data_IF_318890245318
#
_entry.id   IF_318890245318
#
_cell.length_a   1.000
_cell.length_b   1.000
_cell.length_c   1.000
_cell.angle_alpha   90.00
_cell.angle_beta   90.00
_cell.angle_gamma   90.00
#
_symmetry.space_group_name_H-M   'P 1'
#
loop_
_entity.id
_entity.type
_entity.pdbx_description
1 polymer ?
#
# COMPACT_ATOMS: atom_id res chain seq x y z
N UNK A 1 -31.44 -8.38 -9.88
CA UNK A 1 -30.03 -7.76 -9.66
C UNK A 1 -30.97 -6.11 -9.73
N UNK A 2 -29.90 -5.33 -8.73
CA UNK A 2 -30.21 -4.20 -8.92
C UNK A 2 -29.26 -2.90 -9.70
N UNK A 3 -30.08 -1.97 -10.59
CA UNK A 3 -29.39 -1.47 -11.50
C UNK A 3 -28.11 -0.26 -11.00
N UNK A 4 -28.21 -0.02 -9.67
CA UNK A 4 -27.11 0.64 -8.81
C UNK A 4 -25.95 -0.25 -8.53
N UNK A 5 -26.63 -1.95 -8.76
CA UNK A 5 -25.23 -3.09 -8.05
C UNK A 5 -24.52 -2.81 -9.49
N UNK A 6 -25.53 -2.73 -10.65
CA UNK A 6 -24.77 -3.23 -11.93
C UNK A 6 -23.60 -2.55 -12.29
N UNK A 7 -24.11 -1.13 -11.71
CA UNK A 7 -23.06 -0.30 -12.27
C UNK A 7 -21.70 0.10 -10.89
N UNK A 8 -22.04 -0.36 -9.81
CA UNK A 8 -20.92 -0.38 -9.26
C UNK A 8 -19.65 -1.65 -9.50
N UNK A 9 -20.83 -2.58 -9.80
CA UNK A 9 -19.77 -3.70 -10.50
C UNK A 9 -18.90 -3.43 -11.63
N UNK A 10 -19.67 -2.81 -12.17
CA UNK A 10 -19.05 -2.76 -14.10
C UNK A 10 -18.07 -1.65 -13.69
N UNK A 11 -18.51 -0.76 -12.63
CA UNK A 11 -17.01 0.24 -11.92
C UNK A 11 -15.79 -0.23 -11.65
N UNK A 12 -15.84 -1.21 -10.42
CA UNK A 12 -14.76 -2.17 -9.97
C UNK A 12 -14.66 -2.85 -11.25
N UNK A 13 -15.61 -3.32 -11.89
CA UNK A 13 -14.70 -4.09 -12.96
C UNK A 13 -13.33 -3.75 -14.00
N UNK A 14 -13.90 -2.82 -14.72
CA UNK A 14 -13.74 -1.55 -15.27
C UNK A 14 -12.29 -1.16 -14.92
N UNK A 15 -12.25 -0.85 -13.39
CA UNK A 15 -11.00 0.11 -12.94
C UNK A 15 -10.19 -1.70 -12.35
N UNK A 16 -10.65 -2.79 -11.97
CA UNK A 16 -9.79 -3.88 -12.21
C UNK A 16 -9.35 -4.45 -13.88
N UNK A 17 -10.32 -4.17 -14.63
CA UNK A 17 -9.14 -4.50 -15.80
C UNK A 17 -8.41 -3.41 -16.71
N UNK A 18 -8.85 -1.92 -16.35
CA UNK A 18 -7.29 -1.08 -16.27
C UNK A 18 -6.58 -1.32 -15.67
N UNK A 19 -6.26 -1.24 -14.42
CA UNK A 19 -5.29 -2.01 -13.63
C UNK A 19 -4.40 -3.51 -14.39
N UNK A 20 -5.37 -4.13 -15.03
CA UNK A 20 -5.09 -5.65 -15.63
C UNK A 20 -4.15 -5.30 -16.97
N UNK A 21 -4.93 -3.92 -17.52
CA UNK A 21 -3.99 -3.91 -18.89
C UNK A 21 -2.97 -2.99 -18.37
N UNK A 22 -2.47 -2.19 -17.34
CA UNK A 22 -1.09 -1.58 -17.15
C UNK A 22 -0.90 -2.62 -16.56
N UNK A 23 -1.05 -4.15 -15.97
CA UNK A 23 0.40 -4.88 -15.70
C UNK A 23 0.53 -5.77 -16.67
N UNK A 24 0.19 -5.97 -18.33
CA UNK A 24 0.64 -6.71 -19.12
C UNK A 24 1.76 -5.37 -19.95
N UNK A 25 1.59 -4.25 -19.69
CA UNK A 25 2.77 -3.31 -20.20
C UNK A 25 4.01 -3.79 -19.48
N UNK A 26 5.20 -3.26 -20.17
CA UNK A 26 6.70 -3.65 -19.78
C UNK A 26 7.16 -2.82 -18.22
N UNK A 27 5.78 -2.52 -17.74
CA UNK A 27 5.83 -1.94 -16.51
C UNK A 27 6.80 -2.35 -15.32
N UNK A 28 7.94 -2.00 -14.98
CA UNK A 28 9.03 -2.56 -13.76
C UNK A 28 8.10 -2.56 -12.28
N UNK A 29 8.34 -3.20 -11.30
CA UNK A 29 7.32 -3.39 -10.25
C UNK A 29 8.65 -3.07 -9.47
N UNK A 30 8.04 -2.63 -8.04
CA UNK A 30 9.01 -2.78 -7.13
C UNK A 30 8.03 -2.94 -5.54
N UNK A 31 8.71 -4.07 -4.85
CA UNK A 31 8.58 -4.20 -3.47
C UNK A 31 8.85 -3.20 -2.23
N UNK A 32 7.18 -3.42 -1.91
CA UNK A 32 7.11 -2.03 -0.35
C UNK A 32 6.60 -3.03 0.68
N UNK A 33 7.78 -3.61 1.30
CA UNK A 33 7.65 -4.31 2.40
C UNK A 33 7.06 -3.61 3.49
N UNK A 34 6.48 -4.06 4.61
CA UNK A 34 6.49 -3.04 5.98
C UNK A 34 6.73 -4.32 7.28
N UNK A 35 7.79 -3.48 8.35
CA UNK A 35 8.06 -4.74 9.40
C UNK A 35 7.04 -3.28 10.22
N UNK A 36 6.65 -4.04 11.05
CA UNK A 36 5.59 -3.58 12.07
C UNK A 36 6.09 -3.78 13.31
N UNK A 37 7.24 -3.92 13.30
CA UNK A 37 7.80 -4.19 14.69
C UNK A 37 7.60 -4.38 16.03
N UNK A 38 7.09 -5.95 16.03
CA UNK A 38 5.90 -6.31 16.79
C UNK A 38 4.48 -6.04 17.02
N UNK A 39 4.06 -5.10 16.04
CA UNK A 39 2.48 -5.06 15.84
C UNK A 39 2.23 -5.84 14.66
N UNK A 40 0.79 -6.03 14.38
CA UNK A 40 0.20 -6.89 13.36
C UNK A 40 0.63 -6.77 12.12
N UNK A 41 1.08 -7.71 11.26
CA UNK A 41 1.58 -8.53 10.21
C UNK A 41 0.44 -7.24 9.30
N UNK A 42 1.70 -6.32 8.65
CA UNK A 42 1.12 -5.73 7.18
C UNK A 42 1.28 -6.75 5.82
N UNK A 43 1.01 -6.80 5.04
CA UNK A 43 1.05 -7.51 3.97
C UNK A 43 2.06 -6.52 2.80
N UNK A 44 2.79 -6.88 2.74
CA UNK A 44 3.86 -6.28 0.91
C UNK A 44 2.80 -5.92 0.20
N UNK A 45 3.27 -5.23 -0.30
CA UNK A 45 2.45 -4.14 -1.59
C UNK A 45 3.55 -4.40 -3.25
N UNK A 46 2.71 -4.65 -3.95
CA UNK A 46 3.86 -4.51 -5.41
C UNK A 46 2.97 -3.23 -6.18
N UNK A 47 4.40 -2.69 -6.58
CA UNK A 47 3.61 -1.15 -6.94
C UNK A 47 4.34 -0.92 -8.27
N UNK A 48 3.79 -0.68 -9.17
CA UNK A 48 4.73 -0.07 -10.24
C UNK A 48 5.62 1.13 -9.96
N UNK A 49 6.49 1.04 -10.65
CA UNK A 49 7.62 2.18 -11.05
C UNK A 49 6.76 3.81 -10.45
N UNK A 50 6.95 4.90 -10.56
CA UNK A 50 7.04 5.81 -10.23
C UNK A 50 5.53 6.15 -9.77
N UNK A 51 4.53 5.13 -9.12
CA UNK A 51 3.46 5.05 -8.58
C UNK A 51 3.30 5.23 -6.89
N UNK A 52 2.38 5.28 -6.51
CA UNK A 52 2.24 5.43 -5.36
C UNK A 52 1.94 4.19 -4.67
N UNK A 53 2.10 4.12 -3.46
CA UNK A 53 1.63 2.86 -2.44
C UNK A 53 0.28 3.18 -2.14
N UNK A 54 -0.96 2.41 -1.94
CA UNK A 54 -2.08 2.52 -0.90
C UNK A 54 -1.55 2.49 0.33
N UNK A 55 -2.26 3.60 1.17
CA UNK A 55 -2.24 3.55 2.52
C UNK A 55 -2.90 2.40 3.16
N UNK A 56 -2.18 1.36 4.17
CA UNK A 56 -2.91 -0.01 4.73
C UNK A 56 -3.30 0.78 5.92
N UNK A 57 -4.16 -0.02 6.37
CA UNK A 57 -4.47 -0.49 7.81
C UNK A 57 -3.35 0.12 8.96
N UNK A 58 -3.32 1.18 9.81
CA UNK A 58 -2.16 1.41 10.39
C UNK A 58 -2.29 -0.03 11.44
N UNK A 59 -0.50 -0.49 11.80
CA UNK A 59 -0.63 -1.93 12.44
C UNK A 59 -1.22 -1.81 14.03
N UNK A 60 -1.27 -2.57 14.94
CA UNK A 60 -1.84 -2.68 15.97
C UNK A 60 -0.57 -3.33 17.08
N UNK A 61 -0.34 -2.58 18.30
CA UNK A 61 0.54 -3.14 19.23
C UNK A 61 0.37 -2.68 20.52
N UNK A 62 -0.01 -3.92 21.77
CA UNK A 62 -0.56 -3.67 22.83
C UNK A 62 0.23 -2.65 23.68
N UNK A 63 -0.22 -1.83 24.15
CA UNK A 63 -0.34 -0.99 24.83
C UNK A 63 1.00 0.23 24.42
N UNK A 64 0.87 0.23 22.64
CA UNK A 64 1.79 1.11 22.33
C UNK A 64 0.82 2.24 21.08
N UNK A 65 1.29 3.27 21.19
CA UNK A 65 1.05 4.30 19.93
C UNK A 65 1.62 3.70 18.93
N UNK A 66 0.59 3.77 17.56
CA UNK A 66 1.44 3.90 16.07
C UNK A 66 1.57 5.17 15.93
N UNK A 67 3.17 5.74 15.75
CA UNK A 67 3.68 7.13 15.29
C UNK A 67 3.72 6.99 13.52
N UNK A 68 3.72 5.88 13.28
CA UNK A 68 3.64 6.13 11.97
C UNK A 68 4.64 5.12 11.09
N UNK A 69 4.88 4.99 9.64
CA UNK A 69 5.93 4.58 8.50
C UNK A 69 7.06 5.23 8.83
N UNK A 70 8.40 4.51 9.00
CA UNK A 70 9.56 5.55 8.52
C UNK A 70 10.23 4.87 7.51
N UNK A 71 10.94 5.40 6.28
CA UNK A 71 12.33 4.81 5.40
C UNK A 71 13.23 5.55 6.10
N UNK A 72 14.32 4.76 5.68
CA UNK A 72 15.75 5.42 5.99
C UNK A 72 15.99 6.55 7.46
N UNK A 73 15.07 6.21 8.26
CA UNK A 73 14.74 6.90 9.64
C UNK A 73 13.86 8.07 9.88
N UNK A 74 13.15 8.35 8.57
CA UNK A 74 12.40 9.94 8.10
C UNK A 74 11.24 9.35 8.04
N UNK A 75 10.10 10.31 8.62
CA UNK A 75 8.64 9.85 8.45
C UNK A 75 8.37 9.56 6.87
N UNK A 76 7.65 8.41 6.22
CA UNK A 76 7.41 8.62 4.99
C UNK A 76 6.24 8.67 4.93
N UNK A 77 6.04 10.14 3.63
CA UNK A 77 5.01 10.56 3.51
C UNK A 77 4.31 9.75 1.76
N UNK A 78 3.55 9.29 2.06
CA UNK A 78 2.79 8.16 1.63
C UNK A 78 2.11 8.75 0.05
N UNK A 79 2.45 10.35 -0.44
CA UNK A 79 2.65 10.63 -1.58
C UNK A 79 4.08 10.28 -2.50
N UNK A 80 4.77 9.79 -1.92
CA UNK A 80 6.57 9.72 -2.58
C UNK A 80 6.04 8.64 -3.58
N UNK A 81 6.14 9.19 -4.35
CA UNK A 81 6.86 7.76 -6.17
C UNK A 81 7.51 6.64 -5.39
N UNK A 82 7.36 5.48 -5.55
CA UNK A 82 8.16 4.41 -5.29
C UNK A 82 8.82 4.04 -6.43
N UNK A 83 10.17 4.35 -6.61
CA UNK A 83 11.24 3.86 -7.55
C UNK A 83 11.95 2.59 -7.32
N UNK A 84 12.34 2.19 -6.10
CA UNK A 84 12.83 1.05 -5.84
C UNK A 84 12.42 0.54 -4.72
N UNK A 85 12.62 -0.78 -4.79
CA UNK A 85 12.15 -1.99 -3.25
C UNK A 85 12.65 -0.94 -2.30
N UNK A 86 11.64 -1.01 -1.00
CA UNK A 86 11.51 -0.24 0.24
C UNK A 86 11.13 -0.93 1.23
N UNK A 87 11.64 -0.90 2.58
CA UNK A 87 11.02 -1.26 3.53
C UNK A 87 10.58 -0.44 4.59
N UNK A 88 9.57 -0.26 4.97
CA UNK A 88 8.63 0.72 5.67
C UNK A 88 8.79 0.32 6.89
N UNK A 89 9.34 0.62 8.37
CA UNK A 89 9.55 0.06 9.92
C UNK A 89 8.65 1.21 10.50
N UNK A 90 7.77 0.63 11.01
CA UNK A 90 6.94 1.26 12.29
C UNK A 90 7.40 2.08 13.21
N UNK A 91 6.99 3.29 13.87
CA UNK A 91 7.68 3.49 15.20
C UNK A 91 6.43 3.47 16.00
N UNK A 92 6.40 3.14 17.15
CA UNK A 92 5.39 3.25 18.37
C UNK A 92 6.15 4.03 19.57
N UNK A 93 5.10 4.79 20.25
CA UNK A 93 5.21 5.24 21.51
C UNK A 93 4.38 4.49 22.68
N UNK A 94 4.97 4.17 23.84
CA UNK A 94 5.26 3.81 25.21
C UNK A 94 4.53 4.43 25.93
#
# INVERSE_FOLDING_TARGET
>A
MNKKMIGIIAAVVVVVIVALLFIFSGNKYYEVRFDSVGGTTIETQKVAKNELIYKRVDPQKDGCTFLGWYLDGELFDFRTPITRDITLVARWLE
#
